data_IF_103080753082
#
_entry.id   IF_103080753082
#
_cell.length_a   1.000
_cell.length_b   1.000
_cell.length_c   1.000
_cell.angle_alpha   90.00
_cell.angle_beta   90.00
_cell.angle_gamma   90.00
#
_symmetry.space_group_name_H-M   'P 1'
#
loop_
_entity.id
_entity.type
_entity.pdbx_description
1 polymer ?
#
# COMPACT_ATOMS: atom_id res chain seq x y z
N UNK A 1 5.75 -15.08 -14.33
CA UNK A 1 4.62 -13.47 -14.84
C UNK A 1 4.56 -12.68 -13.53
N UNK A 2 5.09 -11.44 -13.42
CA UNK A 2 5.23 -10.71 -12.15
C UNK A 2 3.33 -10.86 -12.19
N UNK A 3 3.65 -10.50 -10.51
CA UNK A 3 1.65 -10.45 -9.89
C UNK A 3 1.52 -9.18 -10.03
N UNK A 4 0.57 -8.58 -10.54
CA UNK A 4 -0.03 -7.15 -10.47
C UNK A 4 -1.34 -7.15 -9.74
N UNK A 5 -1.62 -6.05 -8.57
CA UNK A 5 -2.29 -5.86 -8.23
C UNK A 5 -3.08 -4.92 -8.28
N UNK A 6 -4.47 -4.09 -7.75
CA UNK A 6 -5.08 -3.12 -7.96
C UNK A 6 -5.72 -2.64 -6.84
N UNK A 7 -4.85 -1.60 -6.22
CA UNK A 7 -5.65 -0.88 -5.04
C UNK A 7 -6.86 -0.58 -5.02
N UNK A 8 -7.97 -0.94 -3.49
CA UNK A 8 -9.42 -0.34 -3.88
C UNK A 8 -9.33 0.92 -3.28
N UNK A 9 -8.21 1.65 -3.15
CA UNK A 9 -8.12 3.08 -2.29
C UNK A 9 -8.81 4.25 -3.18
N UNK A 10 -8.73 3.92 -4.86
CA UNK A 10 -9.64 4.89 -5.89
C UNK A 10 -11.00 4.24 -5.60
N UNK A 11 -11.64 3.90 -4.74
CA UNK A 11 -13.23 3.57 -4.56
C UNK A 11 -13.85 4.09 -3.19
N UNK A 12 -14.45 4.39 -3.25
CA UNK A 12 -15.32 4.70 -1.80
C UNK A 12 -16.30 3.37 -1.28
N UNK A 13 -16.20 3.22 0.12
CA UNK A 13 -16.68 1.80 0.18
C UNK A 13 -18.04 1.48 -0.80
N UNK A 14 -18.80 2.12 -1.06
CA UNK A 14 -19.82 2.14 -1.74
C UNK A 14 -19.93 1.76 -2.80
N UNK A 15 -18.44 2.00 -3.76
CA UNK A 15 -17.54 1.86 -5.02
C UNK A 15 -16.55 0.28 -5.38
N UNK A 16 -16.82 -0.05 -4.27
CA UNK A 16 -15.61 -1.32 -3.92
C UNK A 16 -16.06 -2.36 -5.07
N UNK A 17 -17.48 -2.75 -4.91
CA UNK A 17 -17.62 -3.73 -6.22
C UNK A 17 -16.98 -3.22 -7.42
N UNK A 18 -16.75 -1.96 -7.82
CA UNK A 18 -15.63 -1.41 -9.13
C UNK A 18 -14.69 -2.19 -9.42
N UNK A 19 -14.09 -2.67 -8.37
CA UNK A 19 -12.96 -3.43 -8.76
C UNK A 19 -13.16 -5.24 -9.49
N UNK A 20 -14.54 -5.59 -9.11
CA UNK A 20 -14.75 -6.97 -10.20
C UNK A 20 -14.47 -6.91 -11.59
N UNK A 21 -14.91 -6.37 -12.07
CA UNK A 21 -14.90 -6.51 -13.70
C UNK A 21 -13.49 -6.33 -14.21
N UNK A 22 -12.36 -5.70 -13.23
CA UNK A 22 -10.99 -5.73 -13.85
C UNK A 22 -10.57 -7.39 -13.50
N UNK A 23 -10.96 -7.98 -12.33
CA UNK A 23 -10.68 -9.52 -12.00
C UNK A 23 -10.92 -10.46 -13.51
N UNK A 24 -12.51 -10.30 -13.93
CA UNK A 24 -13.30 -11.01 -14.84
C UNK A 24 -12.27 -10.66 -16.28
N UNK A 25 -12.25 -9.54 -16.49
CA UNK A 25 -11.47 -9.07 -17.68
C UNK A 25 -10.02 -9.68 -17.97
N UNK A 26 -9.16 -9.84 -16.57
CA UNK A 26 -7.96 -10.10 -16.41
C UNK A 26 -7.60 -11.76 -15.79
N UNK A 27 -8.60 -12.45 -15.98
CA UNK A 27 -8.36 -13.92 -15.24
C UNK A 27 -6.86 -14.43 -15.05
N UNK A 28 -6.91 -14.46 -13.78
CA UNK A 28 -5.47 -15.46 -12.79
C UNK A 28 -4.38 -14.56 -13.27
N UNK A 29 -4.30 -13.24 -13.76
CA UNK A 29 -3.52 -11.88 -13.85
C UNK A 29 -3.37 -10.95 -13.34
N UNK A 30 -4.36 -10.41 -12.57
CA UNK A 30 -4.48 -9.17 -11.55
C UNK A 30 -5.14 -9.62 -10.03
N UNK A 31 -4.61 -9.43 -9.41
CA UNK A 31 -5.49 -9.12 -7.69
C UNK A 31 -5.70 -8.24 -7.51
N UNK A 32 -6.21 -8.27 -6.02
CA UNK A 32 -6.20 -6.96 -5.55
C UNK A 32 -5.61 -6.56 -4.14
N UNK A 33 -5.42 -5.54 -3.79
CA UNK A 33 -5.16 -5.34 -2.60
C UNK A 33 -6.09 -4.26 -2.00
N UNK A 34 -6.89 -4.59 -0.72
CA UNK A 34 -8.07 -4.21 -0.06
C UNK A 34 -7.27 -3.28 0.48
N UNK A 35 -8.17 -2.09 0.33
CA UNK A 35 -7.54 -1.20 1.17
C UNK A 35 -9.24 -0.73 2.03
N UNK A 36 -9.05 -0.60 3.38
CA UNK A 36 -10.32 -0.91 4.32
C UNK A 36 -10.59 0.11 4.64
N UNK A 37 -11.46 0.73 4.69
CA UNK A 37 -12.84 1.82 4.94
C UNK A 37 -13.97 2.06 5.52
N UNK A 38 -13.61 1.34 6.63
CA UNK A 38 -14.09 0.85 7.52
C UNK A 38 -15.17 1.94 8.36
N UNK A 39 -14.77 2.85 8.00
CA UNK A 39 -16.02 4.67 8.43
C UNK A 39 -17.08 4.24 7.85
N UNK A 40 -17.02 3.93 6.32
CA UNK A 40 -17.90 3.94 5.25
C UNK A 40 -19.11 2.54 5.88
N UNK A 41 -20.22 2.80 5.89
CA UNK A 41 -21.08 2.11 6.38
C UNK A 41 -21.26 0.83 5.56
N UNK A 42 -21.33 1.20 4.33
CA UNK A 42 -21.59 -0.33 2.53
C UNK A 42 -20.05 -0.61 2.86
N UNK A 43 -18.99 -0.22 3.26
CA UNK A 43 -17.60 -0.86 2.75
C UNK A 43 -17.88 -2.66 3.30
N UNK A 44 -18.00 -2.73 4.79
CA UNK A 44 -18.55 -4.41 4.73
C UNK A 44 -18.94 -5.22 4.02
N UNK A 45 -19.97 -4.68 3.35
CA UNK A 45 -21.31 -5.23 3.17
C UNK A 45 -20.39 -5.19 1.52
N UNK A 46 -20.35 -4.86 1.04
CA UNK A 46 -19.31 -4.80 -0.12
C UNK A 46 -18.14 -5.98 -0.44
N UNK A 47 -17.36 -5.70 0.45
CA UNK A 47 -16.35 -6.22 0.60
C UNK A 47 -16.77 -7.82 0.67
N UNK A 48 -17.95 -8.49 1.68
CA UNK A 48 -18.50 -9.60 1.85
C UNK A 48 -19.01 -10.20 0.46
N UNK A 49 -19.97 -8.93 -0.13
CA UNK A 49 -20.43 -9.77 -1.83
C UNK A 49 -19.32 -10.02 -2.69
N UNK A 50 -18.32 -9.10 -2.66
CA UNK A 50 -16.94 -9.86 -3.17
C UNK A 50 -16.41 -10.64 -2.62
N UNK A 51 -16.32 -11.44 -1.56
CA UNK A 51 -15.45 -12.23 -1.28
C UNK A 51 -15.43 -13.78 -1.99
N UNK A 52 -16.43 -14.08 -2.87
CA UNK A 52 -16.42 -15.24 -3.42
C UNK A 52 -15.78 -15.52 -5.00
N UNK A 53 -15.37 -13.61 -5.31
CA UNK A 53 -14.47 -13.71 -6.04
C UNK A 53 -12.62 -13.27 -6.01
N UNK A 54 -13.07 -13.02 -4.64
CA UNK A 54 -11.02 -12.65 -4.23
C UNK A 54 -10.60 -13.49 -3.67
N UNK A 55 -11.77 -14.91 -3.31
CA UNK A 55 -10.76 -15.88 -3.14
C UNK A 55 -10.26 -16.91 -3.84
N UNK A 56 -10.57 -16.31 -5.32
CA UNK A 56 -9.87 -16.87 -6.71
C UNK A 56 -9.00 -16.07 -7.31
N UNK A 57 -8.07 -14.89 -6.27
CA UNK A 57 -7.31 -14.39 -7.28
C UNK A 57 -6.31 -13.59 -5.87
N UNK A 58 -5.23 -13.47 -6.61
CA UNK A 58 -4.39 -13.04 -5.25
C UNK A 58 -4.84 -11.68 -4.30
N UNK A 59 -4.65 -11.97 -3.05
CA UNK A 59 -5.13 -10.67 -2.52
C UNK A 59 -4.00 -10.22 -0.99
N UNK A 60 -4.09 -8.65 -1.68
CA UNK A 60 -2.84 -8.00 -0.46
C UNK A 60 -4.29 -7.27 0.71
N UNK A 61 -3.65 -6.69 1.85
CA UNK A 61 -4.42 -5.96 2.08
C UNK A 61 -3.63 -4.11 2.46
N UNK A 62 -3.83 -3.28 2.64
CA UNK A 62 -3.47 -2.17 3.33
C UNK A 62 -3.95 -1.95 4.54
N UNK A 63 -2.69 -1.70 5.86
CA UNK A 63 -2.93 -1.79 7.06
C UNK A 63 -3.96 -0.68 6.87
N UNK A 64 -5.26 -0.25 8.42
CA UNK A 64 -6.05 0.33 8.05
C UNK A 64 -5.39 1.72 8.58
N UNK A 65 -6.04 2.95 7.80
CA UNK A 65 -5.55 4.68 7.48
C UNK A 65 -6.21 5.19 8.25
N UNK A 66 -7.59 5.19 7.48
CA UNK A 66 -8.52 6.10 8.10
C UNK A 66 -9.00 6.16 9.40
N UNK A 67 -8.98 6.73 10.44
CA UNK A 67 -9.21 6.79 11.86
C UNK A 67 -7.90 5.87 12.83
N UNK A 68 -6.71 5.54 11.80
CA UNK A 68 -5.81 4.43 12.58
C UNK A 68 -4.56 5.36 12.65
N UNK A 69 -3.77 5.42 13.65
CA UNK A 69 -2.30 6.12 14.38
C UNK A 69 -1.48 4.81 14.71
N UNK A 70 -0.46 4.10 14.29
CA UNK A 70 0.10 3.49 14.81
C UNK A 70 1.71 3.97 15.03
N UNK A 71 1.15 5.18 15.42
CA UNK A 71 2.38 6.23 16.11
C UNK A 71 1.40 6.34 17.61
N UNK A 72 0.90 6.01 18.03
CA UNK A 72 -0.13 6.25 19.15
C UNK A 72 0.06 5.49 19.93
N UNK A 73 0.63 5.87 21.53
CA UNK A 73 1.21 5.04 22.44
C UNK A 73 0.26 3.98 23.79
N UNK A 74 0.40 3.14 23.66
CA UNK A 74 -0.26 2.21 24.24
C UNK A 74 -1.49 2.94 25.52
N UNK A 75 -2.68 2.43 25.30
CA UNK A 75 -3.68 2.85 26.34
C UNK A 75 -4.40 4.47 26.40
N UNK A 76 -3.74 4.84 25.04
CA UNK A 76 -4.62 5.83 24.37
C UNK A 76 -5.91 5.34 23.83
N UNK A 77 -6.67 6.52 23.21
CA UNK A 77 -8.05 5.85 22.54
C UNK A 77 -7.40 5.66 21.24
N UNK A 78 -6.56 6.24 20.72
CA UNK A 78 -5.91 6.79 18.97
C UNK A 78 -5.62 4.72 19.29
N UNK A 79 -4.66 4.86 19.80
CA UNK A 79 -4.18 2.84 19.93
C UNK A 79 -5.43 2.03 19.90
N UNK A 80 -6.29 2.78 21.02
CA UNK A 80 -6.84 1.19 20.92
C UNK A 80 -7.81 1.16 19.86
N UNK A 81 -8.16 2.79 19.56
CA UNK A 81 -9.23 2.41 17.82
C UNK A 81 -7.88 1.72 16.81
N UNK A 82 -6.90 1.80 16.79
CA UNK A 82 -5.88 1.49 15.49
C UNK A 82 -6.17 -0.14 15.68
N UNK A 83 -5.62 -0.51 16.99
CA UNK A 83 -5.68 -2.22 17.08
C UNK A 83 -7.00 -2.83 16.83
N UNK A 84 -8.13 -1.68 17.55
CA UNK A 84 -9.28 -2.54 16.57
C UNK A 84 -9.94 -2.72 15.38
N UNK A 85 -9.17 -1.75 14.46
CA UNK A 85 -9.55 -1.81 13.06
C UNK A 85 -8.22 -2.16 12.58
N UNK A 86 -7.26 -3.24 12.69
CA UNK A 86 -6.22 -3.89 12.48
C UNK A 86 -6.68 -5.15 12.92
N UNK A 87 -7.44 -6.13 14.17
CA UNK A 87 -8.02 -6.82 14.66
C UNK A 87 -9.34 -7.21 13.16
N UNK A 88 -9.73 -6.43 12.93
CA UNK A 88 -10.90 -6.60 11.95
C UNK A 88 -10.29 -6.74 10.86
N UNK A 89 -9.18 -5.69 10.26
CA UNK A 89 -8.80 -6.05 9.00
C UNK A 89 -8.13 -7.33 8.89
N UNK A 90 -7.47 -7.86 9.92
CA UNK A 90 -6.75 -9.14 9.69
C UNK A 90 -7.79 -10.36 9.65
N UNK A 91 -9.21 -10.47 10.44
CA UNK A 91 -9.65 -10.71 10.31
C UNK A 91 -10.61 -11.41 8.83
N UNK A 92 -10.33 -10.44 8.26
CA UNK A 92 -10.78 -10.19 6.20
C UNK A 92 -9.47 -11.13 5.79
N UNK A 93 -8.32 -10.74 6.62
CA UNK A 93 -6.74 -11.16 5.56
C UNK A 93 -7.15 -12.30 5.72
N UNK A 94 -7.10 -12.94 7.21
CA UNK A 94 -6.99 -14.29 7.21
C UNK A 94 -7.84 -14.92 6.52
N UNK A 95 -9.26 -14.70 6.38
CA UNK A 95 -10.58 -15.21 5.35
C UNK A 95 -10.28 -15.28 4.56
N UNK A 96 -9.35 -14.24 3.14
CA UNK A 96 -9.11 -13.89 1.73
C UNK A 96 -7.52 -14.83 1.74
N UNK A 97 -7.02 -15.30 2.88
CA UNK A 97 -5.52 -15.92 2.71
C UNK A 97 -4.50 -14.75 2.19
N UNK A 98 -4.51 -13.78 2.75
CA UNK A 98 -4.34 -12.71 2.19
C UNK A 98 -2.10 -12.72 2.30
N UNK A 99 -1.39 -12.32 1.10
CA UNK A 99 -0.18 -12.58 1.79
C UNK A 99 0.55 -11.42 2.60
N UNK A 100 0.24 -10.46 2.30
CA UNK A 100 0.67 -9.15 3.07
C UNK A 100 0.00 -8.60 3.78
N UNK A 101 0.02 -7.58 4.47
CA UNK A 101 -0.33 -6.37 5.23
C UNK A 101 0.73 -5.42 5.34
N UNK A 102 0.07 -4.26 4.11
CA UNK A 102 0.66 -3.12 4.15
C UNK A 102 0.84 -2.14 5.96
N UNK A 103 1.79 -1.66 6.42
CA UNK A 103 2.67 -0.67 7.41
C UNK A 103 2.93 0.13 7.64
N UNK A 104 2.19 1.12 7.96
CA UNK A 104 2.76 2.58 7.99
C UNK A 104 3.07 2.89 9.00
N UNK A 105 4.20 2.96 9.38
CA UNK A 105 4.36 3.63 11.09
C UNK A 105 3.85 4.93 11.70
N UNK A 106 3.41 6.24 10.57
CA UNK A 106 2.79 7.43 11.15
C UNK A 106 1.47 7.57 9.68
N UNK A 107 0.27 8.23 10.50
CA UNK A 107 -0.83 8.68 9.34
C UNK A 107 -0.97 9.83 9.32
N UNK A 108 -0.82 10.34 10.62
CA UNK A 108 -0.93 11.81 11.35
C UNK A 108 0.09 12.61 10.85
N UNK A 109 0.01 13.90 11.49
CA UNK A 109 0.78 15.03 11.05
C UNK A 109 1.72 15.20 12.06
N UNK A 110 3.31 15.25 11.96
CA UNK A 110 3.98 15.32 12.46
C UNK A 110 3.93 16.73 13.32
N UNK A 111 3.99 16.63 14.89
CA UNK A 111 4.34 18.03 15.38
C UNK A 111 5.67 18.25 15.83
N UNK A 112 6.35 19.44 15.96
CA UNK A 112 7.79 19.54 15.79
C UNK A 112 7.79 19.06 17.45
N UNK A 113 8.38 18.21 17.82
CA UNK A 113 9.08 17.64 18.88
C UNK A 113 8.34 16.63 19.06
N UNK A 114 8.15 16.02 18.67
CA UNK A 114 6.95 14.49 18.67
C UNK A 114 7.95 13.38 17.68
N UNK A 115 8.41 14.07 17.03
CA UNK A 115 9.05 12.93 15.85
C UNK A 115 10.01 11.61 16.88
N UNK A 116 10.74 11.58 17.72
CA UNK A 116 11.39 11.16 18.35
C UNK A 116 10.69 10.09 18.69
N UNK A 117 9.59 10.61 20.01
CA UNK A 117 8.67 9.43 20.47
C UNK A 117 7.73 8.89 19.63
N UNK A 118 6.98 9.67 18.28
CA UNK A 118 6.45 8.70 17.58
C UNK A 118 7.38 7.59 16.64
N UNK A 119 8.43 7.75 16.43
CA UNK A 119 9.18 6.87 15.67
C UNK A 119 9.34 5.62 16.52
N UNK A 120 9.93 6.01 18.26
CA UNK A 120 10.15 4.67 18.98
C UNK A 120 8.23 3.88 19.27
N UNK A 121 7.15 5.11 19.76
CA UNK A 121 6.71 4.43 19.49
C UNK A 121 5.84 3.56 18.56
N UNK A 122 6.15 3.98 16.96
CA UNK A 122 5.59 3.07 16.29
C UNK A 122 6.54 1.69 15.89
N UNK A 123 7.74 1.98 16.17
CA UNK A 123 8.71 0.90 16.32
C UNK A 123 8.26 -0.43 17.39
N UNK A 124 7.57 0.27 18.15
CA UNK A 124 7.24 -1.12 19.56
C UNK A 124 5.56 -1.47 18.92
N UNK A 125 4.96 -0.76 18.43
CA UNK A 125 3.69 -1.38 18.09
C UNK A 125 3.67 -1.97 16.81
N UNK A 126 4.84 -2.00 16.03
CA UNK A 126 5.09 -2.82 14.66
C UNK A 126 5.42 -4.21 14.62
N UNK A 127 6.27 -4.44 16.06
CA UNK A 127 6.03 -6.00 16.88
C UNK A 127 4.82 -6.98 17.25
N UNK A 128 3.98 -5.69 17.73
CA UNK A 128 2.56 -6.22 17.87
C UNK A 128 1.62 -6.64 16.99
N UNK A 129 1.69 -5.71 16.00
CA UNK A 129 1.10 -5.74 14.69
C UNK A 129 1.84 -6.74 13.68
N UNK A 130 3.19 -7.50 13.79
CA UNK A 130 3.46 -8.55 13.11
C UNK A 130 3.47 -9.88 14.13
N UNK A 131 3.24 -9.77 14.86
CA UNK A 131 2.54 -10.71 15.91
C UNK A 131 1.12 -11.40 15.48
N UNK A 132 0.29 -10.41 15.64
CA UNK A 132 -1.26 -10.25 15.02
C UNK A 132 -1.38 -10.90 13.22
N UNK A 133 -0.07 -10.55 12.56
CA UNK A 133 0.10 -10.89 11.45
C UNK A 133 0.21 -12.00 11.09
N UNK A 134 0.97 -12.43 11.76
CA UNK A 134 1.39 -13.95 11.89
C UNK A 134 0.55 -15.10 12.02
N UNK A 135 -0.12 -14.31 13.50
CA UNK A 135 -1.39 -15.56 13.77
C UNK A 135 -2.62 -15.52 12.88
N UNK A 136 -2.93 -14.33 12.05
CA UNK A 136 -3.54 -14.70 10.84
C UNK A 136 -2.98 -15.05 9.88
N UNK A 137 -1.47 -15.84 9.71
CA UNK A 137 -1.21 -16.28 8.43
C UNK A 137 -1.10 -15.15 7.47
N UNK A 138 -0.89 -14.11 7.54
CA UNK A 138 -0.11 -12.79 6.63
C UNK A 138 0.68 -12.28 7.09
N UNK A 139 1.67 -11.89 6.04
CA UNK A 139 2.56 -11.15 6.26
C UNK A 139 2.68 -9.33 6.67
N UNK A 140 3.30 -8.89 7.56
CA UNK A 140 3.54 -7.22 7.94
C UNK A 140 4.63 -7.10 6.56
N UNK A 141 4.40 -5.75 5.57
CA UNK A 141 5.56 -5.06 4.97
C UNK A 141 5.28 -3.80 5.39
N UNK A 142 6.88 -2.82 5.74
CA UNK A 142 6.53 -1.52 6.01
C UNK A 142 6.89 -0.71 4.79
N UNK A 143 5.72 0.12 4.82
CA UNK A 143 5.87 1.43 3.52
C UNK A 143 6.31 2.25 3.88
N UNK A 144 7.12 3.19 2.88
CA UNK A 144 8.04 4.67 3.07
C UNK A 144 6.71 5.40 2.97
N UNK A 145 5.62 5.49 4.15
CA UNK A 145 4.65 6.46 3.70
C UNK A 145 5.19 7.61 4.41
N UNK A 146 3.66 8.98 3.98
CA UNK A 146 4.17 9.79 4.20
C UNK A 146 5.14 10.55 3.26
N UNK A 147 4.46 12.15 3.45
CA UNK A 147 5.14 13.05 2.16
C UNK A 147 5.33 14.35 3.21
N UNK A 148 6.29 15.22 2.31
CA UNK A 148 7.27 16.41 3.61
C UNK A 148 6.04 17.23 3.30
N UNK A 149 5.14 17.18 2.03
CA UNK A 149 4.08 18.28 1.56
C UNK A 149 2.80 18.15 2.79
N UNK A 150 2.39 16.81 2.75
CA UNK A 150 1.46 16.77 3.68
C UNK A 150 1.86 17.09 5.57
N UNK A 151 3.20 16.52 6.02
CA UNK A 151 4.07 17.02 7.07
C UNK A 151 3.66 15.83 7.66
N UNK A 152 3.14 14.83 7.14
CA UNK A 152 2.95 13.54 8.07
C UNK A 152 3.97 12.15 7.78
N UNK A 153 5.37 13.00 7.05
CA UNK A 153 6.58 12.16 6.25
C UNK A 153 7.50 11.81 8.03
N UNK A 154 7.29 10.66 8.60
CA UNK A 154 7.73 10.37 9.73
C UNK A 154 9.64 10.14 9.77
N UNK A 155 9.91 9.42 8.61
CA UNK A 155 11.56 9.03 8.14
C UNK A 155 11.75 10.22 7.00
N UNK A 156 13.45 10.22 6.62
CA UNK A 156 13.47 10.32 5.52
C UNK A 156 13.99 9.47 4.93
N UNK A 157 15.10 10.02 3.65
CA UNK A 157 15.19 8.45 3.01
C UNK A 157 16.27 7.75 3.78
N UNK A 158 17.06 8.35 4.48
CA UNK A 158 18.30 7.44 5.01
C UNK A 158 17.90 7.20 6.43
N UNK A 159 17.19 7.61 6.99
CA UNK A 159 16.49 6.79 8.22
C UNK A 159 15.71 5.84 7.65
N UNK A 160 14.95 6.02 6.64
CA UNK A 160 13.85 4.75 6.30
C UNK A 160 14.71 3.55 6.05
N UNK A 161 15.74 3.76 5.09
CA UNK A 161 16.85 2.83 4.71
C UNK A 161 17.40 2.03 6.07
N UNK A 162 18.03 2.58 6.52
CA UNK A 162 18.58 2.34 7.94
C UNK A 162 17.54 1.57 9.19
N UNK A 163 16.20 1.92 9.13
CA UNK A 163 15.42 1.62 10.27
C UNK A 163 15.26 0.38 9.52
N UNK A 164 14.60 0.03 8.15
CA UNK A 164 14.64 -1.60 7.77
C UNK A 164 15.50 -2.28 7.58
N UNK A 165 16.97 -2.24 7.50
CA UNK A 165 18.07 -3.15 7.54
C UNK A 165 18.26 -3.16 9.09
N UNK A 166 18.04 -2.17 9.56
CA UNK A 166 18.25 -2.66 11.34
C UNK A 166 17.58 -3.96 11.90
N UNK A 167 16.42 -3.58 12.10
CA UNK A 167 14.86 -4.10 11.72
C UNK A 167 14.69 -5.52 10.96
N UNK A 168 15.54 -5.54 9.61
CA UNK A 168 15.42 -6.59 8.50
C UNK A 168 13.71 -6.78 8.13
N UNK A 169 12.82 -5.54 8.03
CA UNK A 169 11.45 -5.30 7.49
C UNK A 169 11.34 -5.59 6.43
N UNK A 170 10.28 -6.41 5.85
CA UNK A 170 9.87 -6.87 4.61
C UNK A 170 9.04 -5.28 4.22
N UNK A 171 9.92 -4.46 3.37
CA UNK A 171 9.62 -3.46 2.59
C UNK A 171 8.11 -3.21 1.32
N UNK A 172 7.54 -2.46 1.66
CA UNK A 172 7.24 -2.22 0.06
C UNK A 172 7.17 -0.95 -0.11
N UNK A 173 7.72 -0.60 -1.21
CA UNK A 173 8.19 1.04 -1.52
C UNK A 173 6.78 1.45 -2.58
N UNK A 174 6.49 2.44 -2.33
CA UNK A 174 5.63 4.02 -2.78
C UNK A 174 6.74 4.65 -3.55
N UNK A 175 6.61 4.25 -4.68
CA UNK A 175 7.42 5.29 -5.68
C UNK A 175 6.67 6.41 -5.67
N UNK A 176 5.61 6.55 -5.36
CA UNK A 176 4.92 8.44 -5.85
C UNK A 176 5.12 9.05 -4.41
N UNK A 177 5.57 8.47 -3.12
CA UNK A 177 5.68 9.09 -2.25
C UNK A 177 7.40 9.30 -2.33
N UNK A 178 7.71 8.58 -2.43
CA UNK A 178 9.52 8.53 -2.36
C UNK A 178 9.65 9.47 -3.45
N UNK A 179 9.29 9.74 -4.68
CA UNK A 179 9.11 10.92 -5.98
C UNK A 179 8.82 12.72 -5.28
N UNK A 180 7.70 12.21 -4.53
CA UNK A 180 7.13 13.57 -4.10
C UNK A 180 8.08 13.91 -2.69
N UNK A 181 8.74 13.33 -2.28
CA UNK A 181 9.65 13.68 -1.17
C UNK A 181 11.17 13.54 -1.62
N UNK A 182 11.88 13.88 -2.51
CA UNK A 182 12.67 13.66 -3.52
C UNK A 182 13.99 12.41 -3.16
N UNK A 183 13.53 11.25 -2.92
CA UNK A 183 13.97 10.10 -2.27
C UNK A 183 14.73 9.90 -3.63
N UNK A 184 15.88 8.80 -3.80
CA UNK A 184 16.64 8.27 -4.90
C UNK A 184 15.86 6.74 -4.97
N UNK A 185 14.80 6.45 -6.02
CA UNK A 185 14.59 5.05 -6.59
C UNK A 185 15.59 4.48 -6.70
N UNK A 186 16.57 4.68 -7.10
CA UNK A 186 17.89 3.38 -7.00
C UNK A 186 18.46 3.04 -5.32
N UNK A 187 18.01 3.86 -4.63
CA UNK A 187 18.62 3.08 -3.15
C UNK A 187 17.45 2.79 -3.00
N UNK A 188 16.55 2.82 -2.71
CA UNK A 188 15.22 2.46 -2.02
C UNK A 188 14.66 1.04 -2.65
N UNK A 189 14.71 0.48 -3.95
CA UNK A 189 14.04 -0.33 -5.04
C UNK A 189 14.19 -1.44 -4.24
N UNK A 190 14.86 -1.89 -3.43
CA UNK A 190 14.93 -3.35 -2.71
C UNK A 190 14.08 -3.61 -2.05
N UNK A 191 12.85 -3.84 -2.60
CA UNK A 191 11.35 -4.14 -2.15
C UNK A 191 11.03 -5.38 -2.42
N UNK A 192 10.27 -5.76 -1.68
CA UNK A 192 8.85 -6.83 -2.02
C UNK A 192 8.12 -6.92 -2.99
N UNK A 193 7.38 -5.63 -2.82
CA UNK A 193 6.08 -4.96 -3.41
C UNK A 193 6.18 -3.49 -3.87
N UNK A 194 5.67 -3.02 -4.90
CA UNK A 194 5.88 -1.69 -4.94
C UNK A 194 4.09 -0.88 -5.41
N UNK A 195 3.98 0.13 -4.47
CA UNK A 195 2.80 1.01 -4.75
C UNK A 195 2.78 1.96 -6.24
N UNK A 196 2.57 1.57 -6.83
CA UNK A 196 2.93 2.67 -8.39
C UNK A 196 1.87 3.06 -8.74
N UNK A 197 2.38 4.68 -8.57
CA UNK A 197 1.39 5.81 -8.98
C UNK A 197 2.19 6.72 -9.53
N UNK A 198 1.98 8.08 -10.01
CA UNK A 198 3.08 9.19 -10.30
C UNK A 198 1.83 10.60 -9.80
N UNK A 199 3.08 11.41 -9.66
CA UNK A 199 2.52 13.09 -9.35
C UNK A 199 3.32 13.86 -9.69
N UNK A 200 3.41 14.75 -9.33
CA UNK A 200 4.29 16.19 -10.20
C UNK A 200 5.63 16.45 -9.35
N UNK A 201 5.91 15.46 -8.11
CA UNK A 201 7.03 15.41 -7.63
C UNK A 201 7.37 15.89 -6.63
N UNK A 202 5.29 17.06 -5.69
CA UNK A 202 6.05 17.40 -4.71
C UNK A 202 4.09 16.74 -3.87
N UNK A 203 3.55 16.98 -4.54
CA UNK A 203 1.95 16.27 -3.95
C UNK A 203 1.91 15.30 -4.29
N UNK A 204 1.29 14.37 -3.34
CA UNK A 204 1.02 12.97 -2.94
C UNK A 204 -0.78 12.27 -4.16
N UNK A 205 -0.03 12.83 -5.07
CA UNK A 205 -1.80 13.00 -6.31
C UNK A 205 -2.49 11.74 -6.41
N UNK A 206 -1.56 10.10 -6.10
CA UNK A 206 -1.95 9.50 -6.75
C UNK A 206 -2.17 9.16 -8.36
N UNK A 207 -1.56 10.17 -8.92
CA UNK A 207 -2.10 9.68 -10.70
C UNK A 207 -1.80 8.59 -11.15
N UNK A 208 -2.13 8.29 -12.36
CA UNK A 208 -2.29 7.25 -13.43
C UNK A 208 -0.42 7.30 -13.62
N UNK A 209 0.21 6.26 -13.98
CA UNK A 209 1.84 5.99 -13.94
C UNK A 209 2.29 6.75 -15.07
N UNK A 210 1.41 7.00 -16.35
CA UNK A 210 1.95 7.95 -17.24
C UNK A 210 1.33 9.64 -16.92
N UNK A 211 0.95 9.93 -15.83
CA UNK A 211 0.51 11.21 -15.47
C UNK A 211 1.29 12.00 -14.72
N UNK A 212 2.09 12.41 -14.83
CA UNK A 212 3.20 13.32 -13.65
C UNK A 212 4.80 13.26 -14.25
N UNK A 213 5.53 13.58 -13.45
CA UNK A 213 6.50 13.87 -13.76
C UNK A 213 7.86 12.80 -13.37
N UNK A 214 7.37 11.67 -12.84
CA UNK A 214 8.47 10.36 -12.58
C UNK A 214 8.39 9.49 -13.76
N UNK A 215 9.65 9.64 -13.65
CA UNK A 215 9.78 8.57 -15.14
C UNK A 215 9.72 7.43 -15.05
N UNK A 216 8.47 7.07 -14.95
CA UNK A 216 8.06 5.83 -14.92
C UNK A 216 8.95 4.54 -15.64
N UNK A 217 8.93 4.73 -17.06
CA UNK A 217 10.36 3.58 -17.66
C UNK A 217 11.37 3.43 -17.56
N UNK A 218 12.20 4.55 -16.71
CA UNK A 218 13.04 4.22 -15.74
C UNK A 218 12.78 3.54 -14.73
N UNK A 219 12.01 3.77 -13.61
CA UNK A 219 11.98 3.14 -12.47
C UNK A 219 11.72 1.49 -13.05
N UNK A 220 10.70 0.94 -13.63
CA UNK A 220 10.44 0.26 -14.39
C UNK A 220 11.59 -0.79 -14.91
N UNK A 221 12.45 -0.20 -15.36
CA UNK A 221 13.61 -0.99 -16.01
C UNK A 221 14.62 -1.08 -14.84
N UNK A 222 14.59 -0.25 -13.91
CA UNK A 222 15.38 -0.74 -12.39
C UNK A 222 14.74 -1.41 -11.87
N UNK A 223 13.44 -1.63 -11.50
CA UNK A 223 13.01 -2.82 -10.86
C UNK A 223 12.85 -4.09 -11.41
N UNK A 224 12.55 -4.21 -12.73
CA UNK A 224 13.60 -5.52 -13.78
C UNK A 224 14.30 -6.07 -13.07
N UNK A 225 15.59 -5.15 -12.71
CA UNK A 225 17.02 -5.51 -12.82
C UNK A 225 17.00 -5.76 -11.04
N UNK A 226 16.27 -4.65 -10.22
CA UNK A 226 16.67 -4.99 -8.65
C UNK A 226 15.47 -6.00 -7.93
N UNK A 227 14.24 -5.98 -8.31
CA UNK A 227 13.64 -7.03 -7.77
C UNK A 227 12.73 -7.46 -8.73
N UNK A 228 13.32 -8.14 -9.52
CA UNK A 228 12.60 -8.84 -10.35
C UNK A 228 11.23 -9.88 -10.03
N UNK A 229 11.31 -9.94 -8.74
CA UNK A 229 10.26 -10.54 -8.35
C UNK A 229 9.20 -10.25 -7.56
N UNK A 230 9.27 -8.60 -7.08
CA UNK A 230 8.52 -8.01 -6.76
C UNK A 230 6.92 -7.85 -7.08
N UNK A 231 5.94 -7.56 -6.36
CA UNK A 231 4.94 -7.47 -6.60
C UNK A 231 4.55 -5.83 -6.86
N UNK A 232 3.56 -5.81 -7.82
CA UNK A 232 3.24 -4.38 -8.22
C UNK A 232 2.03 -4.33 -8.49
N UNK A 233 1.42 -3.27 -7.55
CA UNK A 233 0.23 -2.20 -6.83
C UNK A 233 0.05 -1.71 -7.21
N UNK A 234 -1.04 -1.58 -8.18
CA UNK A 234 -1.42 0.30 -8.52
C UNK A 234 -2.46 0.82 -7.87
N UNK A 235 -1.88 1.60 -7.35
CA UNK A 235 -2.62 2.47 -6.18
C UNK A 235 -2.94 3.78 -6.55
N UNK A 236 -4.05 4.33 -7.24
CA UNK A 236 -4.89 5.70 -7.61
C UNK A 236 -5.69 6.19 -6.60
N UNK A 237 -5.79 7.48 -6.96
CA UNK A 237 -6.53 8.17 -6.22
C UNK A 237 -7.78 8.03 -6.82
N UNK A 238 -8.99 8.82 -5.83
CA UNK A 238 -10.16 8.64 -6.10
C UNK A 238 -10.86 9.31 -7.60
N UNK A 239 -10.22 10.17 -7.75
CA UNK A 239 -10.46 11.02 -8.93
C UNK A 239 -10.15 10.34 -10.42
N UNK A 240 -9.16 9.08 -10.24
CA UNK A 240 -9.04 8.14 -10.92
C UNK A 240 -9.61 7.32 -11.44
N UNK A 241 -10.76 6.95 -10.63
CA UNK A 241 -12.26 5.61 -10.67
C UNK A 241 -12.64 5.91 -11.79
N UNK A 242 -13.01 6.74 -12.13
CA UNK A 242 -14.07 6.81 -13.49
C UNK A 242 -13.21 6.73 -14.92
N UNK A 243 -12.00 7.00 -14.82
CA UNK A 243 -11.01 6.51 -16.02
C UNK A 243 -11.09 5.21 -16.30
N UNK A 244 -11.85 4.61 -16.47
CA UNK A 244 -11.91 2.62 -16.32
C UNK A 244 -11.14 2.31 -17.98
N UNK A 245 -10.98 3.43 -18.93
CA UNK A 245 -10.28 3.01 -19.93
C UNK A 245 -9.01 3.19 -19.72
N UNK A 246 -8.51 4.46 -19.15
CA UNK A 246 -7.20 4.74 -18.71
C UNK A 246 -6.58 3.67 -17.52
N UNK A 247 -7.13 2.84 -16.48
CA UNK A 247 -6.71 2.16 -15.67
C UNK A 247 -5.96 0.57 -16.37
N UNK A 248 -7.38 0.28 -17.78
CA UNK A 248 -7.27 -0.79 -18.56
C UNK A 248 -6.22 -0.59 -19.44
N UNK A 249 -5.76 0.46 -19.74
CA UNK A 249 -4.60 0.76 -20.64
C UNK A 249 -3.04 0.45 -19.51
N UNK A 250 -3.16 0.60 -18.45
CA UNK A 250 -2.29 1.22 -17.41
C UNK A 250 -2.26 -0.54 -16.87
N UNK A 251 -2.95 -1.15 -16.71
CA UNK A 251 -3.04 -2.67 -16.48
C UNK A 251 -2.37 -3.29 -17.84
N UNK A 252 -2.46 -3.06 -19.10
CA UNK A 252 -2.15 -4.32 -20.03
C UNK A 252 -0.76 -4.03 -19.90
N UNK A 253 -1.00 -2.57 -20.36
CA UNK A 253 1.01 -2.04 -20.13
C UNK A 253 1.64 -2.55 -19.20
N UNK A 254 1.62 -2.89 -17.72
CA UNK A 254 2.64 -3.78 -16.89
C UNK A 254 2.81 -4.80 -16.85
N UNK A 255 1.01 -5.74 -17.44
CA UNK A 255 1.34 -6.94 -17.93
C UNK A 255 2.01 -7.12 -18.85
N UNK A 256 2.24 -6.37 -19.90
CA UNK A 256 3.14 -6.82 -20.94
C UNK A 256 4.74 -6.75 -20.21
N UNK A 257 5.50 -5.56 -19.38
CA UNK A 257 5.60 -5.23 -18.63
C UNK A 257 6.50 -6.59 -18.08
N UNK A 258 5.88 -6.80 -17.40
CA UNK A 258 5.97 -7.58 -16.29
C UNK A 258 6.06 -9.20 -17.19
N UNK A 259 5.85 -9.44 -18.16
CA UNK A 259 5.98 -10.92 -19.05
C UNK A 259 7.22 -10.58 -19.82
N UNK A 260 8.20 -9.62 -20.00
CA UNK A 260 9.22 -9.34 -20.51
C UNK A 260 10.37 -9.62 -19.99
N UNK A 261 10.19 -10.27 -19.00
CA UNK A 261 11.53 -10.83 -17.88
C UNK A 261 11.52 -12.11 -18.21
N UNK A 262 11.66 -12.66 -19.30
CA UNK A 262 12.45 -13.94 -19.40
C UNK A 262 13.31 -13.75 -19.83
#
# INVERSE_FOLDING_TARGET
MKKILISTNMYKGSEFGQILPYLKRFPGQVGVEVFPMFHEECFEKNLRDAMPLLKEVPVSFHGPYYQAEHSAAEGTVEYARTMELLEKTLSYAKELSSKYLVYHHNNCRIIPGEKEDRVRVSCENYYTVKQLCEEAGTRVVVENAGVLERGNRLFDEQEFIDLCRREQYAVLIDIGHAWANGWSLKRVVNALADHLHNNDGVHDSHQRIHEGTLDFDGFLKLAKQATPDAEWVMEYAMDVSGNVRGIEEDLQFLLKMGSAAR
#
